data_IF_516832504585
#
_entry.id   IF_516832504585
#
_cell.length_a   1.000
_cell.length_b   1.000
_cell.length_c   1.000
_cell.angle_alpha   90.00
_cell.angle_beta   90.00
_cell.angle_gamma   90.00
#
_symmetry.space_group_name_H-M   'P 1'
#
loop_
_entity.id
_entity.type
_entity.pdbx_description
1 polymer ?
#
# COMPACT_ATOMS: atom_id res chain seq x y z
N UNK A 1 -5.47 -0.99 24.28
CA UNK A 1 -6.74 -0.71 23.71
C UNK A 1 -7.05 -1.83 22.84
N UNK A 2 -8.65 -2.42 23.39
CA UNK A 2 -9.10 -3.60 22.92
C UNK A 2 -9.58 -3.20 21.45
N UNK A 3 -9.21 -4.30 20.04
CA UNK A 3 -9.30 -4.55 18.93
C UNK A 3 -10.31 -5.31 18.48
N UNK A 4 -11.42 -5.23 18.14
CA UNK A 4 -12.33 -6.46 17.38
C UNK A 4 -11.67 -7.45 16.93
N UNK A 5 -12.42 -8.62 17.18
CA UNK A 5 -11.85 -9.93 16.36
C UNK A 5 -11.24 -9.72 15.19
N UNK A 6 -12.08 -9.19 13.95
CA UNK A 6 -11.75 -9.41 12.58
C UNK A 6 -10.28 -8.64 12.39
N UNK A 7 -10.51 -7.43 13.00
CA UNK A 7 -9.73 -6.32 13.24
C UNK A 7 -7.97 -6.90 13.80
N UNK A 8 -7.80 -7.80 14.88
CA UNK A 8 -7.01 -8.64 15.13
C UNK A 8 -6.19 -9.41 14.08
N UNK A 9 -7.15 -10.51 13.50
CA UNK A 9 -6.86 -11.05 12.28
C UNK A 9 -6.42 -10.40 11.21
N UNK A 10 -6.76 -8.97 10.77
CA UNK A 10 -6.25 -8.90 9.49
C UNK A 10 -4.94 -8.22 9.94
N UNK A 11 -5.09 -7.13 11.13
CA UNK A 11 -3.62 -6.96 11.90
C UNK A 11 -2.53 -8.18 11.59
N UNK A 12 -2.74 -9.52 12.23
CA UNK A 12 -2.10 -10.34 12.34
C UNK A 12 -1.63 -10.78 10.92
N UNK A 13 -2.65 -11.10 10.18
CA UNK A 13 -2.36 -11.60 9.08
C UNK A 13 -1.53 -10.80 7.74
N UNK A 14 -1.55 -9.35 8.21
CA UNK A 14 -0.85 -8.26 7.61
C UNK A 14 0.65 -8.68 7.76
N UNK A 15 0.74 -8.41 9.30
CA UNK A 15 1.89 -8.65 9.94
C UNK A 15 3.02 -9.59 9.28
N UNK A 16 2.35 -11.55 9.68
CA UNK A 16 2.68 -12.34 9.00
C UNK A 16 3.04 -12.79 7.57
N UNK A 17 2.22 -12.19 6.72
CA UNK A 17 2.54 -12.04 5.24
C UNK A 17 3.50 -11.04 5.16
N UNK A 18 3.45 -10.11 5.49
CA UNK A 18 4.87 -9.43 5.18
C UNK A 18 6.15 -9.75 5.53
N UNK A 19 5.99 -10.21 7.01
CA UNK A 19 7.51 -10.33 7.65
C UNK A 19 8.11 -12.27 7.10
N UNK A 20 7.13 -12.83 6.52
CA UNK A 20 6.92 -13.79 6.16
C UNK A 20 7.97 -14.01 4.50
N UNK A 21 7.67 -12.69 4.17
CA UNK A 21 8.47 -12.30 2.52
C UNK A 21 9.42 -11.20 2.60
N UNK A 22 10.23 -10.79 3.72
CA UNK A 22 11.26 -10.16 3.79
C UNK A 22 11.13 -8.81 4.27
N UNK A 23 9.88 -8.53 4.49
CA UNK A 23 9.33 -7.33 5.62
C UNK A 23 10.82 -6.95 6.72
N UNK A 24 10.94 -5.74 6.16
CA UNK A 24 11.70 -5.07 7.58
C UNK A 24 11.30 -4.04 8.30
N UNK A 25 11.47 -3.63 9.91
CA UNK A 25 11.19 -2.57 10.30
C UNK A 25 12.02 -1.24 9.34
N UNK A 26 11.13 -0.09 9.55
CA UNK A 26 11.64 1.29 8.65
C UNK A 26 11.37 1.18 7.39
N UNK A 27 11.27 -0.06 6.54
CA UNK A 27 11.03 -0.46 5.15
C UNK A 27 9.68 0.81 4.63
N UNK A 28 9.87 1.41 3.46
CA UNK A 28 8.90 2.45 2.73
C UNK A 28 7.73 1.43 2.36
N UNK A 29 6.74 2.25 2.62
CA UNK A 29 5.60 1.97 2.33
C UNK A 29 4.38 2.80 1.69
N UNK A 30 3.83 2.28 0.45
CA UNK A 30 2.97 3.20 -0.07
C UNK A 30 1.57 2.51 0.06
N UNK A 31 0.69 3.11 0.19
CA UNK A 31 -0.79 3.02 0.56
C UNK A 31 -1.39 3.32 -0.24
N UNK A 32 -2.01 2.48 -1.61
CA UNK A 32 -2.88 3.17 -2.40
C UNK A 32 -4.07 2.46 -2.50
N UNK A 33 -4.92 1.58 -1.03
CA UNK A 33 -5.88 1.71 -0.73
C UNK A 33 -7.46 2.33 -0.86
N UNK A 34 -6.80 3.89 -0.55
CA UNK A 34 -7.49 4.97 -0.85
C UNK A 34 -8.37 5.21 0.34
N UNK A 35 -8.42 4.26 1.91
CA UNK A 35 -9.53 4.12 2.20
C UNK A 35 -9.17 3.37 3.73
N UNK A 36 -7.77 2.65 3.74
CA UNK A 36 -7.77 1.84 4.57
C UNK A 36 -6.17 2.65 5.62
N UNK A 37 -6.49 3.31 6.30
CA UNK A 37 -5.18 4.21 6.88
C UNK A 37 -5.00 2.72 7.92
N UNK A 38 -3.38 3.36 8.27
CA UNK A 38 -2.70 2.50 9.24
C UNK A 38 -1.61 1.45 9.06
N UNK A 39 -1.93 0.81 8.02
CA UNK A 39 -1.06 -0.11 7.60
C UNK A 39 0.22 -0.62 7.60
N UNK A 40 0.67 0.68 7.01
CA UNK A 40 2.33 1.28 6.88
C UNK A 40 2.83 1.40 9.41
N UNK A 41 1.87 1.80 9.70
CA UNK A 41 2.30 2.22 11.03
C UNK A 41 2.29 0.29 11.69
N UNK A 42 1.01 -0.43 11.56
CA UNK A 42 0.97 -1.69 11.72
C UNK A 42 1.99 -2.33 11.70
N UNK A 43 2.53 -2.54 10.29
CA UNK A 43 4.03 -2.89 9.77
C UNK A 43 5.34 -2.35 10.78
N UNK A 44 5.26 -1.31 11.36
CA UNK A 44 6.69 -0.74 11.54
C UNK A 44 7.45 0.33 10.61
N UNK A 45 6.55 0.47 9.63
CA UNK A 45 7.30 0.85 8.34
C UNK A 45 7.21 2.59 8.02
N UNK A 46 8.00 2.86 7.30
CA UNK A 46 8.09 4.54 7.15
C UNK A 46 7.21 4.76 5.85
N UNK A 47 5.96 5.76 6.21
CA UNK A 47 4.87 6.09 4.41
C UNK A 47 6.06 6.82 3.90
N UNK A 48 5.69 6.97 2.42
CA UNK A 48 6.26 7.63 2.04
C UNK A 48 5.68 8.82 1.59
N UNK A 49 5.75 10.06 2.23
CA UNK A 49 5.07 11.30 1.97
C UNK A 49 3.76 11.91 2.76
N UNK A 50 2.97 10.15 2.47
CA UNK A 50 1.42 10.26 3.72
C UNK A 50 1.31 8.95 4.04
N UNK A 51 0.45 9.23 4.94
CA UNK A 51 0.36 7.71 5.99
C UNK A 51 -0.49 6.44 4.82
N UNK A 52 -1.51 7.21 3.65
CA UNK A 52 -1.51 6.45 3.13
C UNK A 52 -2.42 8.01 1.70
N UNK A 53 -2.94 7.03 0.50
CA UNK A 53 -3.54 8.11 -0.39
C UNK A 53 -5.23 8.14 -0.36
N UNK A 54 -5.55 9.79 -0.52
CA UNK A 54 -6.95 9.89 -0.02
C UNK A 54 -7.64 9.63 -1.30
N UNK A 55 -8.89 8.46 -1.51
CA UNK A 55 -9.38 7.71 -2.37
C UNK A 55 -11.01 8.08 -2.32
N UNK A 56 -11.63 8.02 -3.35
CA UNK A 56 -13.08 7.59 -4.00
C UNK A 56 -13.41 9.79 -4.00
N UNK A 57 -12.53 10.58 -3.98
CA UNK A 57 -12.99 11.94 -3.79
C UNK A 57 -12.77 12.51 -5.33
N UNK A 58 -13.38 13.65 -5.74
CA UNK A 58 -13.27 14.35 -7.03
C UNK A 58 -11.47 14.54 -7.14
N UNK A 59 -10.53 14.64 -7.83
CA UNK A 59 -9.66 14.93 -7.81
C UNK A 59 -8.48 14.15 -7.32
N UNK A 60 -8.66 12.35 -6.74
CA UNK A 60 -7.90 11.79 -5.74
C UNK A 60 -6.59 11.28 -6.92
N UNK A 61 -7.19 11.27 -8.06
CA UNK A 61 -6.20 10.54 -9.08
C UNK A 61 -5.24 11.86 -8.74
N UNK A 62 -5.66 12.56 -9.37
CA UNK A 62 -4.78 13.99 -9.93
C UNK A 62 -4.21 14.44 -9.12
N UNK A 63 -4.60 14.49 -7.46
CA UNK A 63 -3.66 14.42 -6.58
C UNK A 63 -2.56 13.48 -5.68
N UNK A 64 -2.85 11.97 -6.16
CA UNK A 64 -1.88 11.12 -6.06
C UNK A 64 -0.44 11.11 -7.52
N UNK A 65 -0.89 11.50 -8.53
CA UNK A 65 -0.28 11.53 -9.62
C UNK A 65 0.78 12.79 -9.03
N UNK A 66 0.50 14.25 -8.95
CA UNK A 66 0.89 15.48 -8.65
C UNK A 66 2.06 15.00 -7.56
N UNK A 67 1.62 14.28 -6.28
CA UNK A 67 2.17 13.64 -5.09
C UNK A 67 3.70 12.80 -5.68
N UNK A 68 3.12 12.04 -6.44
CA UNK A 68 4.34 10.89 -7.34
C UNK A 68 5.26 11.55 -7.85
N UNK A 69 5.19 12.75 -8.88
CA UNK A 69 5.88 13.68 -9.28
C UNK A 69 6.83 13.69 -8.44
N UNK A 70 6.44 14.03 -7.37
CA UNK A 70 7.22 14.76 -6.50
C UNK A 70 8.38 13.84 -5.40
N UNK A 71 8.55 12.65 -5.41
CA UNK A 71 8.74 11.38 -4.70
C UNK A 71 9.92 10.98 -5.64
N UNK A 72 11.55 10.87 -5.68
CA UNK A 72 12.17 10.28 -6.00
C UNK A 72 12.19 9.03 -6.42
N UNK A 73 12.08 8.94 -7.79
CA UNK A 73 12.25 7.09 -8.13
C UNK A 73 12.47 6.10 -7.48
N UNK A 74 13.83 6.08 -7.42
CA UNK A 74 14.03 5.06 -6.61
C UNK A 74 13.58 5.22 -4.79
N UNK A 75 12.83 5.96 -4.50
CA UNK A 75 11.63 5.76 -3.32
C UNK A 75 10.91 4.94 -3.56
N UNK A 76 10.37 5.26 -4.89
CA UNK A 76 9.02 4.20 -5.21
C UNK A 76 9.27 3.27 -5.19
N UNK A 77 10.76 2.95 -6.00
CA UNK A 77 11.06 1.17 -6.87
C UNK A 77 11.43 0.48 -5.18
N UNK A 78 11.89 1.07 -4.03
CA UNK A 78 12.58 0.42 -2.79
C UNK A 78 11.02 0.36 -2.06
N UNK A 79 9.87 0.51 -2.30
CA UNK A 79 9.00 0.79 -1.45
C UNK A 79 8.29 -0.43 -1.28
N UNK A 80 7.15 -0.82 -0.20
CA UNK A 80 6.49 -1.36 -0.22
C UNK A 80 4.89 -1.28 -0.51
N UNK A 81 4.42 -2.13 -1.48
CA UNK A 81 2.67 -1.68 -2.00
C UNK A 81 1.93 -2.14 -1.46
N UNK A 82 0.49 -1.77 -1.44
CA UNK A 82 -0.58 -2.21 -0.32
C UNK A 82 -1.98 -1.42 -1.42
N UNK A 83 -2.22 -2.86 -2.40
CA UNK A 83 -3.51 -1.92 -3.14
C UNK A 83 -5.14 -2.74 -2.65
N UNK A 84 -5.64 -1.78 -3.00
CA UNK A 84 -7.03 -2.78 -3.08
C UNK A 84 -8.23 -2.62 -4.41
N UNK A 85 -7.92 -3.76 -5.60
CA UNK A 85 -8.28 -3.23 -7.00
C UNK A 85 -9.70 -3.37 -7.09
N UNK A 86 -10.57 -3.73 -6.39
CA UNK A 86 -12.30 -3.70 -6.00
C UNK A 86 -12.82 -2.87 -5.06
N UNK A 87 -11.92 -2.36 -4.37
CA UNK A 87 -11.93 -1.07 -3.37
C UNK A 87 -12.74 0.26 -3.91
N UNK A 88 -14.12 0.30 -3.59
CA UNK A 88 -14.55 1.54 -3.61
C UNK A 88 -13.64 3.12 -3.71
N UNK A 89 -12.68 2.76 -3.01
CA UNK A 89 -11.62 3.87 -2.59
C UNK A 89 -10.60 3.75 -3.45
N UNK A 90 -9.80 2.93 -3.81
CA UNK A 90 -8.40 2.50 -4.38
C UNK A 90 -8.05 3.53 -5.69
N UNK A 91 -6.96 3.90 -5.63
CA UNK A 91 -5.83 4.27 -6.14
C UNK A 91 -5.60 4.10 -7.10
N UNK A 92 -5.95 4.08 -8.91
CA UNK A 92 -4.89 3.21 -9.55
C UNK A 92 -3.90 3.11 -9.59
N UNK A 93 -3.08 1.84 -9.83
CA UNK A 93 -1.42 1.96 -9.74
C UNK A 93 -1.13 2.23 -11.10
N UNK A 94 -1.83 2.77 -12.22
CA UNK A 94 -0.89 3.96 -13.25
C UNK A 94 -0.54 4.98 -12.72
N UNK A 95 -1.36 5.58 -11.68
CA UNK A 95 -0.33 7.10 -11.20
C UNK A 95 0.99 6.55 -10.97
N UNK A 96 1.90 5.73 -10.79
CA UNK A 96 2.81 5.32 -10.47
C UNK A 96 4.26 5.81 -11.42
N UNK A 97 3.00 5.86 -12.94
CA UNK A 97 3.94 5.65 -14.44
C UNK A 97 4.52 7.43 -14.07
N UNK A 98 3.72 8.02 -13.44
CA UNK A 98 4.41 10.04 -13.50
C UNK A 98 5.71 9.93 -12.85
N UNK A 99 5.82 8.58 -11.69
CA UNK A 99 7.08 9.23 -10.89
C UNK A 99 8.21 7.78 -11.71
N UNK A 100 7.99 7.62 -12.84
CA UNK A 100 9.01 6.38 -13.73
C UNK A 100 8.85 5.20 -13.34
N UNK A 101 8.12 4.91 -12.72
CA UNK A 101 7.98 3.08 -12.07
C UNK A 101 7.30 2.45 -13.06
N UNK A 102 7.28 1.49 -13.37
CA UNK A 102 6.34 0.25 -14.36
C UNK A 102 6.02 -0.95 -13.03
N UNK A 103 4.61 -0.82 -12.53
CA UNK A 103 4.45 -1.36 -11.93
C UNK A 103 4.22 -2.83 -11.73
N UNK A 104 3.74 -3.42 -13.36
CA UNK A 104 3.81 -4.87 -13.37
C UNK A 104 5.38 -5.27 -13.62
N UNK A 105 6.54 -4.40 -13.74
CA UNK A 105 8.05 -5.02 -13.95
C UNK A 105 8.71 -4.75 -12.58
N UNK A 106 8.21 -3.70 -11.68
CA UNK A 106 9.31 -3.07 -10.66
C UNK A 106 8.41 -4.00 -9.31
N UNK A 107 7.36 -4.54 -9.67
CA UNK A 107 6.60 -5.01 -8.31
C UNK A 107 6.11 -6.24 -8.44
N UNK A 108 6.76 -7.41 -7.41
CA UNK A 108 6.33 -8.32 -7.38
C UNK A 108 4.37 -8.99 -6.00
N UNK A 109 3.59 -9.75 -6.67
CA UNK A 109 2.72 -9.95 -5.57
C UNK A 109 2.90 -10.70 -4.21
N UNK A 110 3.12 -10.06 -3.39
CA UNK A 110 3.58 -11.12 -1.81
C UNK A 110 2.28 -11.91 -1.51
N UNK A 111 0.99 -11.51 -2.10
CA UNK A 111 -0.24 -11.94 -1.14
C UNK A 111 -1.65 -11.28 -1.14
N UNK A 112 -3.05 -12.14 -0.13
CA UNK A 112 -3.95 -11.16 -0.32
C UNK A 112 -3.93 -11.39 0.94
N UNK A 113 -4.94 -10.51 1.42
CA UNK A 113 -5.75 -9.90 2.94
C UNK A 113 -6.98 -9.71 2.22
N UNK A 114 -8.23 -9.78 3.38
CA UNK A 114 -9.51 -9.78 3.48
C UNK A 114 -9.59 -8.64 4.40
N UNK A 115 -10.28 -7.18 4.07
CA UNK A 115 -10.71 -6.28 5.08
C UNK A 115 -11.93 -6.67 5.64
N UNK A 116 -12.44 -7.62 6.20
CA UNK A 116 -14.29 -7.55 6.16
C UNK A 116 -14.77 -6.58 6.76
N UNK A 117 -14.16 -5.75 7.82
CA UNK A 117 -15.13 -3.97 7.91
C UNK A 117 -15.89 -3.20 6.57
N UNK A 118 -14.49 -3.54 5.86
CA UNK A 118 -14.77 -3.08 4.64
C UNK A 118 -15.16 -3.80 3.15
N UNK A 119 -15.49 -5.21 3.36
CA UNK A 119 -15.68 -6.33 2.33
C UNK A 119 -14.71 -6.03 1.19
N UNK A 120 -13.07 -5.20 1.27
CA UNK A 120 -12.53 -5.09 0.59
C UNK A 120 -11.42 -6.72 0.15
N UNK A 121 -10.62 -6.62 -0.65
CA UNK A 121 -9.59 -7.70 -0.84
C UNK A 121 -8.15 -6.33 -1.43
N UNK A 122 -7.39 -6.88 -0.13
CA UNK A 122 -6.29 -6.46 -0.48
C UNK A 122 -4.80 -6.57 -0.82
N UNK A 123 -4.04 -6.15 -1.72
CA UNK A 123 -3.09 -6.96 -2.04
C UNK A 123 -2.04 -6.50 -1.64
N UNK A 124 -0.59 -7.07 -0.97
CA UNK A 124 0.47 -6.66 -0.49
C UNK A 124 1.65 -6.92 -1.23
N UNK A 125 2.45 -6.18 -2.13
CA UNK A 125 3.79 -5.93 -3.37
C UNK A 125 4.79 -5.65 -2.61
N UNK A 126 5.74 -5.96 -3.25
CA UNK A 126 7.20 -5.87 -2.95
C UNK A 126 8.13 -5.26 -3.85
N UNK A 127 9.00 -4.39 -3.92
CA UNK A 127 10.01 -4.22 -4.85
C UNK A 127 10.64 -5.69 -5.47
N UNK A 128 10.81 -5.28 -6.88
CA UNK A 128 12.06 -6.54 -7.84
C UNK A 128 12.92 -6.00 -7.40
N UNK A 129 14.30 -6.13 -6.67
CA UNK A 129 15.74 -6.08 -6.38
C UNK A 129 16.12 -6.32 -7.33
N UNK A 130 16.66 -5.64 -8.12
CA UNK A 130 17.55 -5.90 -10.10
C UNK A 130 19.27 -5.84 -9.46
#
# INVERSE_FOLDING_TARGET
MKVSKPRATYIENLKALALNNGWREQTTFIDMTGGTPLAAFILNGMPVKKAWLLGGYSGSESAARWLFEQIDIETIKQSWILTAPSGSRSIPTSVLEVGGVDFSEDFELVGELNLDYRGEKQLLWRPIIR
#
